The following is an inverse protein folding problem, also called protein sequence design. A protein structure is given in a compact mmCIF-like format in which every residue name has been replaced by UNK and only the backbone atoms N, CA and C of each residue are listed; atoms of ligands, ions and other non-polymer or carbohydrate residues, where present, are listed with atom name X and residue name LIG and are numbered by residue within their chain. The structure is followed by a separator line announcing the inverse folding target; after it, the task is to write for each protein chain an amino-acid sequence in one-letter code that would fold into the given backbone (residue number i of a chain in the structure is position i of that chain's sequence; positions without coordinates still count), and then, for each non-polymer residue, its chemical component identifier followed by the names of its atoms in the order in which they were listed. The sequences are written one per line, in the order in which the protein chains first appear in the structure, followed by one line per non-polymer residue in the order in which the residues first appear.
data_IF_871324154137
#
_entry.id   IF_871324154137
#
_cell.length_a   1.000
_cell.length_b   1.000
_cell.length_c   1.000
_cell.angle_alpha   90.00
_cell.angle_beta   90.00
_cell.angle_gamma   90.00
#
_symmetry.space_group_name_H-M   'P 1'
#
loop_
_entity.id
_entity.type
_entity.pdbx_description
1 polymer ?
#
# COMPACT_ATOMS: atom_id res chain seq x y z
N UNK A 1 18.69 -6.80 -9.62
CA UNK A 1 17.71 -6.50 -9.98
C UNK A 1 17.94 -6.15 -11.60
N UNK A 2 17.55 -6.53 -12.32
CA UNK A 2 17.56 -6.16 -13.50
C UNK A 2 18.62 -5.79 -14.18
N UNK A 3 19.43 -4.51 -13.93
CA UNK A 3 20.10 -3.79 -14.17
C UNK A 3 19.51 -2.56 -15.30
N UNK A 4 18.28 -2.87 -14.91
CA UNK A 4 17.27 -0.94 -15.31
C UNK A 4 17.56 -0.21 -14.61
N UNK A 5 17.57 0.98 -15.37
CA UNK A 5 17.92 2.64 -14.83
C UNK A 5 16.09 2.97 -14.16
N UNK A 6 16.58 3.20 -12.87
CA UNK A 6 15.28 3.59 -11.57
C UNK A 6 14.29 4.30 -12.63
N UNK A 7 14.63 5.57 -13.29
CA UNK A 7 13.79 6.46 -13.97
C UNK A 7 12.49 5.83 -15.07
N UNK A 8 13.78 4.66 -15.79
CA UNK A 8 12.95 3.97 -16.71
C UNK A 8 11.92 3.09 -15.92
N UNK A 9 11.96 2.81 -15.41
CA UNK A 9 11.12 1.83 -13.72
C UNK A 9 9.96 2.85 -13.12
N UNK A 10 10.33 4.30 -12.77
CA UNK A 10 9.67 4.99 -12.74
C UNK A 10 8.34 6.08 -13.52
N UNK A 11 9.07 5.53 -14.90
CA UNK A 11 8.04 6.64 -16.08
C UNK A 11 8.16 6.26 -17.38
N UNK A 12 9.32 5.20 -17.37
CA UNK A 12 9.15 4.63 -19.05
C UNK A 12 7.75 3.39 -18.99
N UNK A 13 7.50 2.76 -18.01
CA UNK A 13 6.43 1.71 -18.06
C UNK A 13 4.77 2.36 -18.42
N UNK A 14 4.09 1.65 -19.31
CA UNK A 14 2.91 1.61 -19.49
C UNK A 14 1.89 1.22 -18.21
N UNK A 15 0.67 2.27 -17.78
CA UNK A 15 0.03 1.90 -16.83
C UNK A 15 -0.02 0.48 -16.48
N UNK A 16 -0.54 -0.67 -17.20
CA UNK A 16 -0.72 -2.02 -17.42
C UNK A 16 0.47 -2.66 -16.41
N UNK A 17 1.64 -2.30 -16.32
CA UNK A 17 3.04 -2.21 -16.04
C UNK A 17 3.48 -2.34 -14.49
N UNK A 18 2.60 -1.33 -14.00
CA UNK A 18 2.86 -0.96 -13.01
C UNK A 18 1.92 -2.19 -12.03
N UNK A 19 2.59 -2.45 -10.61
CA UNK A 19 2.35 -4.02 -9.54
C UNK A 19 2.11 -3.05 -8.22
N UNK A 20 1.33 -1.75 -8.00
CA UNK A 20 0.86 -1.60 -6.80
C UNK A 20 -0.41 -2.08 -6.25
N UNK A 21 -0.23 -1.67 -4.79
CA UNK A 21 -1.61 -1.90 -4.77
C UNK A 21 -3.26 -1.33 -5.22
N UNK A 22 -4.12 -1.91 -5.48
CA UNK A 22 -5.56 -1.32 -6.14
C UNK A 22 -6.02 -0.21 -4.67
N UNK A 23 -5.78 -1.12 -3.45
CA UNK A 23 -5.96 0.12 -2.60
C UNK A 23 -5.37 1.65 -3.17
N UNK A 24 -3.91 2.05 -3.37
CA UNK A 24 -3.45 2.91 -3.80
C UNK A 24 -4.07 3.48 -5.13
N UNK A 25 -5.09 2.89 -6.09
CA UNK A 25 -5.93 3.68 -7.06
C UNK A 25 -6.65 4.60 -6.89
N UNK A 26 -7.07 4.32 -5.71
CA UNK A 26 -8.27 5.21 -5.09
C UNK A 26 -7.64 6.74 -5.38
N UNK A 27 -8.50 7.98 -6.02
CA UNK A 27 -8.11 9.29 -5.69
C UNK A 27 -8.08 9.96 -4.39
N UNK A 28 -8.03 11.26 -4.29
CA UNK A 28 -6.95 11.72 -2.75
C UNK A 28 -8.04 11.70 -2.16
N UNK A 29 -9.27 12.20 -2.60
CA UNK A 29 -10.95 11.88 -1.73
C UNK A 29 -10.40 13.39 -0.94
N UNK A 30 -11.34 13.09 -0.06
CA UNK A 30 -11.55 14.35 0.58
C UNK A 30 -10.28 13.88 1.95
N UNK A 31 -9.88 14.60 3.55
CA UNK A 31 -9.03 14.29 4.31
C UNK A 31 -9.40 12.93 5.27
N UNK A 32 -10.67 12.32 5.38
CA UNK A 32 -11.00 11.29 6.07
C UNK A 32 -10.30 10.22 4.97
N UNK A 33 -10.53 10.45 3.90
CA UNK A 33 -10.52 9.52 3.01
C UNK A 33 -8.98 9.04 2.71
N UNK A 34 -8.05 10.42 2.79
CA UNK A 34 -6.55 10.15 2.67
C UNK A 34 -6.23 9.72 3.61
N UNK A 35 -6.52 10.16 5.40
CA UNK A 35 -5.81 9.13 6.36
C UNK A 35 -6.33 7.86 6.40
N UNK A 36 -7.67 7.48 6.12
CA UNK A 36 -8.01 6.25 5.85
C UNK A 36 -6.80 5.29 5.04
N UNK A 37 -7.21 5.38 3.93
CA UNK A 37 -6.15 5.04 2.89
C UNK A 37 -4.39 4.81 3.26
N UNK A 38 -4.34 5.89 3.89
CA UNK A 38 -2.93 6.27 4.64
C UNK A 38 -2.69 5.37 5.35
N UNK A 39 -3.41 5.22 6.89
CA UNK A 39 -3.44 4.18 7.72
C UNK A 39 -3.66 2.80 7.56
N UNK A 40 -4.19 2.31 6.16
CA UNK A 40 -4.78 1.08 5.66
C UNK A 40 -3.06 0.66 5.18
N UNK A 41 -2.42 1.45 4.12
CA UNK A 41 -1.05 1.34 3.75
C UNK A 41 -0.04 1.20 4.59
N UNK A 42 -0.20 2.15 5.59
CA UNK A 42 1.22 2.46 6.22
C UNK A 42 1.45 1.22 7.03
N UNK A 43 0.18 0.81 7.98
CA UNK A 43 -0.13 -0.32 8.62
C UNK A 43 0.75 -1.84 7.81
N UNK A 44 0.41 -1.89 6.80
CA UNK A 44 0.28 -2.80 5.71
C UNK A 44 1.49 -3.05 5.38
N UNK A 45 2.12 -1.63 5.24
CA UNK A 45 3.99 -1.75 4.81
C UNK A 45 4.97 -1.94 6.56
N UNK A 46 4.30 -1.59 7.55
CA UNK A 46 5.15 -1.45 8.68
C UNK A 46 4.79 -3.56 9.04
N UNK A 47 4.44 -4.09 8.56
CA UNK A 47 4.04 -5.52 8.51
C UNK A 47 5.11 -6.30 7.52
N UNK A 48 4.97 -5.19 6.49
CA UNK A 48 5.74 -6.32 5.65
C UNK A 48 7.59 -6.10 5.56
N UNK A 49 7.79 -4.69 6.25
CA UNK A 49 8.93 -4.21 6.64
C UNK A 49 9.87 -4.86 7.52
N UNK A 50 8.59 -5.33 8.75
CA UNK A 50 9.23 -6.20 9.60
C UNK A 50 9.70 -7.35 9.26
N UNK A 51 8.78 -7.84 8.18
CA UNK A 51 9.37 -9.31 7.64
C UNK A 51 10.35 -9.54 6.89
N UNK A 52 10.73 -8.44 6.01
CA UNK A 52 11.92 -7.72 5.33
C UNK A 52 13.59 -7.89 5.83
N UNK A 53 12.95 -7.00 6.68
CA UNK A 53 14.25 -7.08 7.54
C UNK A 53 15.10 -7.91 8.46
N UNK A 54 14.36 -9.20 8.81
CA UNK A 54 14.38 -9.97 8.93
C UNK A 54 14.88 -10.90 8.34
N UNK A 55 15.29 -10.78 7.01
CA UNK A 55 15.39 -11.62 5.63
C UNK A 55 16.47 -12.23 5.53
N UNK A 56 16.75 -13.37 5.17
CA UNK A 56 18.31 -13.41 4.82
C UNK A 56 19.14 -12.91 3.53
N UNK A 57 18.62 -12.26 2.87
CA UNK A 57 19.22 -11.41 1.94
C UNK A 57 19.88 -10.09 2.39
N UNK A 58 20.83 -10.26 2.81
CA UNK A 58 21.66 -8.84 3.24
C UNK A 58 21.12 -7.29 2.25
N UNK A 59 21.45 -7.02 1.18
CA UNK A 59 21.35 -6.05 0.16
C UNK A 59 20.09 -5.71 0.66
N UNK A 60 18.87 -6.48 0.70
CA UNK A 60 17.37 -5.97 1.01
C UNK A 60 17.26 -6.21 2.57
N UNK A 61 17.86 -6.68 3.36
CA UNK A 61 17.10 -6.06 4.98
C UNK A 61 18.19 -5.15 5.20
N UNK A 62 18.65 -4.56 4.74
CA UNK A 62 19.94 -3.67 5.26
C UNK A 62 19.49 -2.15 4.49
N UNK A 63 18.74 -2.34 3.00
CA UNK A 63 18.10 -1.14 2.10
C UNK A 63 16.10 -1.11 3.40
N UNK A 64 15.65 -2.10 3.95
CA UNK A 64 14.61 -2.06 4.99
C UNK A 64 14.46 -1.34 6.18
N UNK A 65 16.16 -1.88 6.87
CA UNK A 65 16.43 -1.54 7.93
C UNK A 65 16.51 0.44 8.49
N UNK A 66 16.58 0.55 6.86
CA UNK A 66 16.58 2.12 6.61
C UNK A 66 15.06 2.33 6.50
N UNK A 67 14.43 2.27 5.93
CA UNK A 67 12.79 2.25 5.69
C UNK A 67 11.86 1.99 6.85
N UNK A 68 12.21 1.23 7.74
CA UNK A 68 11.51 0.86 9.15
C UNK A 68 11.78 2.05 10.23
N UNK A 69 12.43 2.97 9.95
CA UNK A 69 12.87 4.48 10.49
C UNK A 69 12.03 5.17 9.93
N UNK A 70 11.36 5.16 8.69
CA UNK A 70 10.70 6.15 8.22
C UNK A 70 9.56 5.52 8.20
N UNK A 71 9.15 4.41 8.47
CA UNK A 71 7.99 4.08 8.78
C UNK A 71 7.00 4.41 9.72
N UNK A 72 8.05 3.82 10.76
CA UNK A 72 7.43 4.34 12.38
C UNK A 72 6.79 5.96 12.58
N UNK A 73 7.34 6.97 11.99
CA UNK A 73 7.03 8.50 11.78
C UNK A 73 5.80 8.25 10.65
N UNK A 74 5.61 7.87 9.80
CA UNK A 74 4.08 7.46 8.61
C UNK A 74 3.11 6.71 9.30
N UNK A 75 3.39 5.55 10.78
CA UNK A 75 2.20 4.73 11.53
C UNK A 75 2.16 6.03 12.46
N UNK A 76 3.14 6.63 13.14
CA UNK A 76 2.86 7.48 14.48
C UNK A 76 1.82 8.81 13.83
N UNK A 77 2.22 9.30 12.62
CA UNK A 77 1.33 10.31 12.27
C UNK A 77 -0.32 10.14 11.62
N UNK A 78 -0.74 8.73 10.76
CA UNK A 78 -1.66 8.47 10.55
C UNK A 78 -2.36 7.64 11.18
N UNK A 79 -2.04 7.34 12.69
CA UNK A 79 -2.92 7.10 13.66
C UNK A 79 -2.98 7.81 14.57
N UNK A 80 -2.19 9.26 14.49
CA UNK A 80 -2.53 10.49 15.42
C UNK A 80 -3.81 11.27 15.09
N UNK A 81 -3.84 11.34 13.53
CA UNK A 81 -4.96 11.64 12.78
C UNK A 81 -6.09 10.89 12.94
N UNK A 82 -6.24 9.74 12.67
CA UNK A 82 -7.20 8.54 13.17
C UNK A 82 -8.26 9.12 14.13
N UNK A 83 -7.63 8.91 15.19
CA UNK A 83 -7.88 9.32 16.89
C UNK A 83 -8.70 10.69 16.77
N UNK A 84 -7.91 11.65 15.84
CA UNK A 84 -8.60 13.29 16.25
C UNK A 84 -10.18 12.69 15.00
N UNK A 85 -10.27 12.17 14.19
CA UNK A 85 -10.96 12.44 13.21
C UNK A 85 -11.94 11.28 13.96
N UNK A 86 -11.86 10.20 14.54
CA UNK A 86 -12.82 9.28 15.83
C UNK A 86 -12.86 9.86 17.02
N UNK A 87 -12.48 10.97 17.30
CA UNK A 87 -12.88 12.13 18.51
C UNK A 87 -14.13 12.28 18.57
N UNK A 88 -15.06 11.71 19.66
CA UNK A 88 -16.06 11.94 19.30
C UNK A 88 -17.71 11.65 18.14
N UNK A 89 -18.68 11.78 18.21
CA UNK A 89 -19.65 11.80 16.95
C UNK A 89 -19.27 13.05 16.30
N UNK A 90 -20.16 12.77 14.99
CA UNK A 90 -20.24 13.72 14.09
C UNK A 90 -19.81 13.51 12.65
N UNK A 91 -19.66 14.94 11.77
CA UNK A 91 -19.01 14.70 10.94
C UNK A 91 -17.59 14.11 9.71
N UNK A 92 -16.85 14.43 11.14
CA UNK A 92 -15.60 13.70 10.59
C UNK A 92 -15.43 12.21 10.98
N UNK A 93 -16.00 11.42 11.63
CA UNK A 93 -15.95 10.64 12.49
C UNK A 93 -16.99 9.93 11.30
N UNK A 94 -17.97 10.02 10.92
CA UNK A 94 -19.57 9.60 9.63
C UNK A 94 -18.44 9.20 8.22
N UNK A 95 -17.67 10.65 7.88
CA UNK A 95 -16.85 10.47 6.48
C UNK A 95 -15.69 9.37 7.02
N UNK A 96 -14.76 8.91 8.30
CA UNK A 96 -13.84 8.36 7.87
C UNK A 96 -14.24 6.90 7.70
N UNK A 97 -15.93 6.36 8.91
CA UNK A 97 -16.02 5.28 8.48
C UNK A 97 -16.20 4.87 7.49
N UNK A 98 -17.36 5.76 6.72
CA UNK A 98 -17.50 5.41 4.92
C UNK A 98 -16.39 5.41 4.22
N UNK A 99 -15.26 6.09 4.48
CA UNK A 99 -13.94 6.12 3.86
C UNK A 99 -13.63 4.42 3.83
N UNK A 100 -13.30 4.13 5.65
CA UNK A 100 -12.69 2.76 5.62
C UNK A 100 -13.73 1.74 5.02
N UNK A 101 -15.35 1.76 4.98
CA UNK A 101 -16.05 1.15 4.19
C UNK A 101 -15.83 0.86 2.69
N UNK A 102 -15.88 1.99 2.02
CA UNK A 102 -15.22 2.28 0.91
C UNK A 102 -14.13 0.88 0.56
N UNK A 103 -12.63 1.60 1.35
CA UNK A 103 -11.22 1.59 0.56
C UNK A 103 -10.96 -0.25 1.57
N UNK A 104 -12.39 -0.80 2.18
CA UNK A 104 -12.05 -2.13 3.01
C UNK A 104 -11.72 -3.66 1.75
N UNK A 105 -12.42 -3.33 0.74
CA UNK A 105 -12.85 -4.53 -0.41
C UNK A 105 -11.26 -4.37 -0.80
N UNK A 106 -10.28 -3.36 -0.80
CA UNK A 106 -8.91 -3.13 -1.73
C UNK A 106 -8.01 -3.18 -0.76
N UNK A 107 -8.57 -2.91 0.53
CA UNK A 107 -7.15 -2.53 2.02
C UNK A 107 -6.48 -4.05 1.87
N UNK A 108 -6.67 -4.81 1.59
CA UNK A 108 -5.58 -6.76 1.61
C UNK A 108 -5.01 -6.03 0.53
N UNK A 109 -4.89 -5.59 -0.51
CA UNK A 109 -4.27 -6.19 -1.68
C UNK A 109 -2.57 -5.62 -1.84
N UNK A 110 -2.26 -4.91 -0.58
CA UNK A 110 -1.15 -4.83 -0.22
C UNK A 110 0.14 -5.96 -0.50
N UNK A 111 -1.10 -7.07 0.38
CA UNK A 111 -0.44 -8.85 0.66
C UNK A 111 -1.06 -9.48 -0.53
N UNK A 112 -1.57 -9.05 -1.41
CA UNK A 112 -1.57 -10.06 -2.94
C UNK A 112 -0.30 -11.13 -2.88
N UNK A 113 -0.68 -12.32 -3.00
CA UNK A 113 0.35 -13.36 -3.58
C UNK A 113 1.55 -12.78 -4.22
N UNK A 114 2.91 -13.02 -4.05
CA UNK A 114 3.78 -12.87 -5.08
C UNK A 114 3.66 -13.27 -6.20
N UNK A 115 4.34 -13.54 -7.31
CA UNK A 115 4.92 -14.43 -8.06
C UNK A 115 6.10 -15.09 -7.59
N UNK A 116 6.09 -16.53 -7.21
CA UNK A 116 7.31 -16.77 -7.40
C UNK A 116 7.32 -16.90 -5.77
N UNK A 117 6.76 -16.20 -4.49
CA UNK A 117 6.23 -16.51 -3.47
C UNK A 117 6.83 -17.87 -2.71
N UNK A 118 6.49 -18.72 -3.07
CA UNK A 118 7.41 -19.99 -2.30
C UNK A 118 8.52 -20.19 -2.29
N UNK A 119 9.32 -19.80 -3.13
CA UNK A 119 10.67 -19.94 -3.29
C UNK A 119 11.34 -18.46 -2.65
N UNK A 120 10.95 -17.19 -2.69
CA UNK A 120 11.25 -16.23 -1.22
C UNK A 120 10.99 -16.68 -0.10
N UNK A 121 9.95 -17.68 0.24
CA UNK A 121 9.76 -18.06 1.71
C UNK A 121 11.01 -19.09 1.89
N UNK A 122 10.96 -20.08 1.11
CA UNK A 122 12.07 -21.06 1.17
C UNK A 122 13.24 -20.42 1.13
N UNK A 123 13.69 -19.44 0.11
CA UNK A 123 15.63 -18.75 0.55
C UNK A 123 15.60 -18.18 1.76
N UNK A 124 14.19 -17.54 2.37
CA UNK A 124 13.90 -16.95 3.42
C UNK A 124 14.75 -15.39 3.12
N UNK A 125 14.45 -15.13 2.24
CA UNK A 125 14.07 -13.33 1.61
C UNK A 125 12.96 -12.63 2.03
N UNK A 126 11.53 -13.34 2.29
CA UNK A 126 10.52 -13.08 3.13
C UNK A 126 10.22 -14.21 4.04
N UNK A 127 10.53 -13.92 5.24
CA UNK A 127 10.15 -14.68 6.69
C UNK A 127 8.89 -15.50 6.79
N UNK A 128 8.10 -14.84 6.17
CA UNK A 128 6.97 -15.98 5.83
C UNK A 128 5.97 -15.59 4.93
N UNK A 129 4.92 -16.35 4.42
CA UNK A 129 3.55 -16.12 3.24
C UNK A 129 3.15 -15.14 3.69
N UNK A 130 2.62 -14.03 2.68
CA UNK A 130 1.85 -13.08 2.66
C UNK A 130 0.83 -13.18 3.25
N UNK A 131 -0.34 -14.45 3.23
CA UNK A 131 -0.88 -14.01 4.06
C UNK A 131 -1.12 -14.25 5.30
N UNK A 132 -0.18 -14.53 6.11
CA UNK A 132 0.47 -14.66 7.69
C UNK A 132 0.63 -13.18 7.87
N UNK A 133 1.13 -12.63 6.80
CA UNK A 133 1.73 -10.64 7.10
C UNK A 133 0.17 -10.41 7.30
N UNK A 134 -0.72 -11.00 6.11
CA UNK A 134 -1.92 -10.28 6.17
C UNK A 134 -2.94 -10.39 7.45
N UNK A 135 -2.63 -11.65 8.14
CA UNK A 135 -3.40 -11.96 9.11
C UNK A 135 -2.98 -11.44 10.57
N UNK A 136 -1.67 -10.68 10.35
CA UNK A 136 -1.17 -10.08 11.35
C UNK A 136 -1.69 -8.70 11.40
N UNK A 137 -1.57 -8.08 10.31
CA UNK A 137 -2.44 -6.33 9.78
C UNK A 137 -3.80 -6.38 10.06
N UNK A 138 -4.48 -7.45 9.53
CA UNK A 138 -6.11 -7.43 10.15
C UNK A 138 -5.92 -7.54 11.48
N UNK A 139 -5.35 -8.05 12.51
CA UNK A 139 -5.22 -8.11 13.73
C UNK A 139 -4.80 -6.31 14.43
N UNK A 140 -3.73 -6.04 14.28
CA UNK A 140 -3.55 -4.92 14.50
C UNK A 140 -4.56 -3.79 13.84
N UNK A 141 -4.95 -3.87 12.64
CA UNK A 141 -6.08 -2.72 12.31
C UNK A 141 -7.06 -2.85 13.08
N UNK A 142 -7.48 -3.73 13.72
CA UNK A 142 -8.93 -4.24 14.64
C UNK A 142 -8.42 -4.16 16.03
N UNK A 143 -7.54 -4.04 16.37
CA UNK A 143 -6.96 -3.49 17.95
C UNK A 143 -7.81 -1.83 17.90
N UNK A 144 -6.66 -1.40 17.23
CA UNK A 144 -6.70 0.15 16.90
C UNK A 144 -7.81 0.60 16.67
N UNK A 145 -8.61 -0.04 15.37
CA UNK A 145 -10.10 0.78 15.26
C UNK A 145 -11.24 0.21 16.21
N UNK A 146 -11.23 -0.90 16.80
CA UNK A 146 -11.68 -1.34 18.18
C UNK A 146 -11.31 -0.18 19.30
N UNK A 147 -10.65 0.02 19.69
CA UNK A 147 -10.07 0.89 20.91
C UNK A 147 -10.85 2.37 20.34
N UNK A 148 -10.71 2.82 18.82
CA UNK A 148 -11.50 3.79 18.73
C UNK A 148 -13.02 4.02 18.25
N UNK A 149 -13.84 2.55 18.71
CA UNK A 149 -14.91 2.63 18.36
C UNK A 149 -15.40 2.39 16.67
N UNK A 150 -14.39 2.52 15.98
CA UNK A 150 -14.61 2.25 14.50
C UNK A 150 -14.78 0.71 14.03
N UNK A 151 -15.77 0.51 13.34
CA UNK A 151 -15.74 -0.53 12.63
C UNK A 151 -15.17 -1.12 11.90
N UNK A 152 -14.52 -2.55 11.54
CA UNK A 152 -13.10 -3.03 10.78
C UNK A 152 -14.00 -2.91 9.38
N UNK A 153 -12.87 -2.65 8.51
CA UNK A 153 -13.31 -2.81 7.12
C UNK A 153 -13.69 -4.17 6.99
N UNK A 154 -14.47 -3.91 5.37
CA UNK A 154 -14.66 -4.84 4.74
C UNK A 154 -13.55 -6.04 4.77
N UNK A 155 -14.16 -7.31 3.99
CA UNK A 155 -13.26 -8.28 3.40
C UNK A 155 -12.99 -8.00 2.23
N UNK A 156 -11.33 -8.02 1.93
CA UNK A 156 -10.64 -8.27 0.82
C UNK A 156 -11.89 -8.62 -0.46
N UNK A 157 -11.77 -8.07 -1.30
CA UNK A 157 -12.59 -8.50 -2.55
C UNK A 157 -11.29 -8.68 -4.26
N UNK A 158 -11.39 -9.95 -4.40
CA UNK A 158 -10.33 -10.48 -5.56
C UNK A 158 -8.67 -10.56 -5.02
N UNK A 159 -8.40 -10.85 -3.90
CA UNK A 159 -7.08 -10.43 -3.44
C UNK A 159 -6.00 -10.80 -4.61
N UNK A 160 -6.53 -12.20 -4.70
CA UNK A 160 -5.37 -12.77 -5.96
C UNK A 160 -4.58 -11.98 -7.22
N UNK A 161 -5.63 -10.72 -7.63
CA UNK A 161 -5.65 -9.84 -8.60
C UNK A 161 -5.37 -8.47 -8.33
N UNK A 162 -5.28 -8.40 -6.98
CA UNK A 162 -5.14 -6.80 -6.34
C UNK A 162 -4.06 -6.23 -6.41
N UNK A 163 -2.80 -6.82 -7.19
CA UNK A 163 -1.80 -5.53 -7.59
C UNK A 163 -1.48 -5.65 -9.25
N UNK A 164 -2.58 -6.30 -9.49
CA UNK A 164 -2.87 -6.49 -11.37
C UNK A 164 -4.32 -5.54 -11.96
N UNK A 165 -4.06 -4.69 -12.44
CA UNK A 165 -5.26 -3.80 -12.91
C UNK A 165 -6.37 -5.06 -13.27
N UNK A 166 -7.52 -5.18 -13.49
CA UNK A 166 -8.48 -6.47 -13.76
C UNK A 166 -7.96 -6.51 -15.50
N UNK A 167 -7.97 -8.06 -15.19
CA UNK A 167 -7.60 -8.90 -16.55
C UNK A 167 -8.12 -7.89 -17.61
N UNK A 168 -7.16 -7.20 -18.48
CA UNK A 168 -7.38 -6.52 -19.51
C UNK A 168 -7.48 -5.27 -19.50
N UNK A 169 -7.42 -4.74 -18.57
CA UNK A 169 -7.70 -3.25 -18.30
C UNK A 169 -6.56 -2.97 -17.06
N UNK A 170 -5.71 -1.57 -17.74
CA UNK A 170 -5.14 -1.47 -16.41
C UNK A 170 -5.35 -0.62 -14.93
N UNK A 171 -4.38 -0.11 -14.09
CA UNK A 171 -5.38 0.10 -13.02
C UNK A 171 -6.01 1.15 -13.45
N UNK A 172 -7.27 1.42 -12.40
CA UNK A 172 -8.58 2.23 -12.09
C UNK A 172 -8.44 4.01 -12.97
N UNK A 173 -9.09 4.48 -13.36
CA UNK A 173 -9.53 6.18 -13.88
C UNK A 173 -8.17 7.16 -13.54
N UNK A 174 -7.86 6.85 -11.87
CA UNK A 174 -7.53 7.60 -11.42
C UNK A 174 -6.40 7.92 -11.20
N UNK A 175 -5.55 6.44 -11.38
CA UNK A 175 -4.21 5.72 -11.59
C UNK A 175 -3.78 6.78 -13.63
N UNK A 176 -4.86 6.51 -14.63
CA UNK A 176 -4.45 6.45 -15.28
C UNK A 176 -4.29 7.99 -15.96
N UNK A 177 -5.03 9.01 -14.94
CA UNK A 177 -4.57 10.38 -15.18
C UNK A 177 -3.47 10.78 -14.07
N UNK A 178 -3.18 9.68 -12.68
CA UNK A 178 -1.75 10.48 -12.27
C UNK A 178 -0.75 10.18 -13.27
N UNK A 179 -0.60 8.45 -13.75
CA UNK A 179 0.50 8.25 -14.69
C UNK A 179 0.41 9.40 -16.02
N UNK A 180 -0.61 9.81 -16.57
CA UNK A 180 -0.57 11.13 -17.62
C UNK A 180 0.25 12.32 -16.92
N UNK A 181 -0.04 12.75 -15.53
CA UNK A 181 0.33 13.91 -15.07
C UNK A 181 2.47 13.62 -14.87
N UNK A 182 2.65 12.55 -13.75
CA UNK A 182 3.63 11.91 -13.27
C UNK A 182 5.24 11.81 -14.76
N UNK A 183 4.62 11.11 -15.73
CA UNK A 183 4.94 11.11 -17.39
C UNK A 183 5.53 12.05 -17.90
N UNK A 184 4.52 13.20 -18.01
CA UNK A 184 3.97 14.19 -18.60
C UNK A 184 5.84 14.85 -19.32
N UNK A 185 6.33 15.06 -18.10
CA UNK A 185 8.30 15.90 -18.08
C UNK A 185 8.62 14.82 -19.10
N UNK A 186 8.93 13.60 -18.29
CA UNK A 186 9.43 12.67 -19.21
C UNK A 186 9.44 12.44 -20.42
N UNK A 187 7.99 12.34 -20.81
CA UNK A 187 7.40 12.01 -22.09
C UNK A 187 7.81 13.65 -23.46
N UNK A 188 8.15 14.72 -22.64
CA UNK A 188 8.19 15.63 -23.50
C UNK A 188 9.51 16.15 -23.98
N UNK A 189 10.37 15.58 -23.48
CA UNK A 189 11.69 15.77 -23.81
C UNK A 189 12.47 14.11 -23.35
N UNK A 190 12.26 13.14 -24.12
CA UNK A 190 12.93 11.82 -24.18
C UNK A 190 14.40 11.92 -23.93
N UNK A 191 15.11 12.86 -24.40
CA UNK A 191 16.83 13.30 -24.53
C UNK A 191 17.43 13.77 -23.33
N UNK A 192 16.68 14.16 -21.96
CA UNK A 192 17.02 14.99 -20.94
C UNK A 192 17.35 14.56 -19.87
N UNK A 193 17.90 14.96 -18.93
CA UNK A 193 18.85 14.37 -18.10
C UNK A 193 18.78 15.24 -16.59
N UNK A 194 18.16 14.62 -15.89
CA UNK A 194 17.74 15.47 -14.31
C UNK A 194 18.45 14.74 -13.44
#
# INVERSE_FOLDING_TARGET
LTGTDPDALAYDREPADYRHARLLDHGRGDWAMTMARRYLYETADAVRLEALVEGAWAPLAELVAKLVREERYHTMHVEHWLERLASGPGEPRDRLIAALDTLGPDAGTVFTLLPGEPALVEAGILTRPMSDLEADWRARIGETLGRLGLPAPPATTDPAHGRSGPIGLGHGPAFDWLHGEFTAVRRSDPGATW
#
